data_IF_408916595735
#
_entry.id   IF_408916595735
#
_cell.length_a   1.000
_cell.length_b   1.000
_cell.length_c   1.000
_cell.angle_alpha   90.00
_cell.angle_beta   90.00
_cell.angle_gamma   90.00
#
_symmetry.space_group_name_H-M   'P 1'
#
loop_
_entity.id
_entity.type
_entity.pdbx_description
1 polymer ?
#
# COMPACT_ATOMS: atom_id res chain seq x y z
N UNK A 1 24.33 15.20 -22.79
CA UNK A 1 24.18 14.03 -23.36
C UNK A 1 22.96 13.68 -24.38
N UNK A 2 22.61 12.72 -24.94
CA UNK A 2 21.73 12.56 -25.40
C UNK A 2 20.51 12.24 -24.70
N UNK A 3 19.49 12.48 -24.18
CA UNK A 3 18.64 11.88 -23.31
C UNK A 3 18.38 10.47 -23.38
N UNK A 4 18.51 9.54 -22.74
CA UNK A 4 18.70 8.09 -22.42
C UNK A 4 17.35 7.71 -23.31
N UNK A 5 17.34 6.54 -24.40
CA UNK A 5 16.12 6.05 -25.00
C UNK A 5 15.47 5.48 -24.07
N UNK A 6 14.43 5.89 -23.61
CA UNK A 6 13.28 4.63 -22.90
C UNK A 6 13.66 3.06 -22.95
N UNK A 7 13.20 2.92 -24.28
CA UNK A 7 13.20 1.26 -24.63
C UNK A 7 14.29 0.88 -25.00
N UNK A 8 15.93 1.33 -24.24
CA UNK A 8 16.89 0.97 -24.88
C UNK A 8 17.80 0.46 -23.11
N UNK A 9 17.14 1.43 -22.83
CA UNK A 9 17.11 1.55 -21.18
C UNK A 9 16.75 0.12 -20.90
N UNK A 10 15.41 0.46 -20.62
CA UNK A 10 14.54 -0.94 -20.52
C UNK A 10 15.33 -2.25 -20.58
N UNK A 11 15.48 -2.47 -22.22
CA UNK A 11 16.29 -3.45 -23.09
C UNK A 11 17.79 -3.90 -21.96
N UNK A 12 18.57 -2.62 -21.75
CA UNK A 12 20.18 -3.38 -21.09
C UNK A 12 19.67 -3.53 -19.59
N UNK A 13 18.10 -3.36 -18.83
CA UNK A 13 18.16 -3.85 -17.75
C UNK A 13 17.66 -5.34 -17.61
N UNK A 14 17.14 -5.43 -18.64
CA UNK A 14 16.37 -6.62 -19.28
C UNK A 14 17.13 -7.77 -19.59
N UNK A 15 18.84 -7.56 -20.51
CA UNK A 15 19.99 -8.09 -20.91
C UNK A 15 20.81 -8.32 -19.28
N UNK A 16 20.77 -7.90 -18.31
CA UNK A 16 21.45 -7.41 -16.71
C UNK A 16 20.96 -8.42 -16.00
N UNK A 17 19.52 -8.72 -16.02
CA UNK A 17 18.38 -9.72 -15.14
C UNK A 17 18.86 -10.70 -15.61
N UNK A 18 18.75 -10.94 -17.02
CA UNK A 18 19.06 -12.21 -17.91
C UNK A 18 20.75 -12.77 -17.35
N UNK A 19 21.74 -12.08 -17.45
CA UNK A 19 22.81 -12.38 -17.19
C UNK A 19 23.31 -12.90 -15.18
N UNK A 20 22.46 -12.00 -14.58
CA UNK A 20 22.30 -12.01 -13.34
C UNK A 20 21.90 -13.13 -12.89
N UNK A 21 20.91 -13.65 -13.93
CA UNK A 21 20.37 -15.32 -13.43
C UNK A 21 20.91 -16.37 -14.00
N UNK A 22 22.15 -16.23 -14.85
CA UNK A 22 23.13 -17.11 -15.58
C UNK A 22 24.43 -17.05 -14.72
N UNK A 23 24.52 -15.60 -14.35
CA UNK A 23 26.33 -15.64 -13.52
C UNK A 23 25.85 -15.97 -11.90
N UNK A 24 25.23 -15.09 -11.73
CA UNK A 24 24.75 -14.92 -9.91
C UNK A 24 24.39 -15.95 -9.64
N UNK A 25 25.33 -16.90 -8.25
CA UNK A 25 24.90 -17.86 -7.72
C UNK A 25 23.46 -17.67 -6.68
N UNK A 26 23.18 -16.37 -6.43
CA UNK A 26 22.19 -16.33 -5.21
C UNK A 26 20.87 -16.04 -6.31
N UNK A 27 21.21 -15.67 -7.55
CA UNK A 27 20.25 -15.38 -8.25
C UNK A 27 19.46 -16.55 -9.17
N UNK A 28 20.54 -17.78 -9.35
CA UNK A 28 20.46 -18.91 -10.04
C UNK A 28 19.17 -19.65 -9.21
N UNK A 29 19.30 -19.66 -7.65
CA UNK A 29 18.35 -20.55 -7.06
C UNK A 29 17.24 -19.84 -6.58
N UNK A 30 17.02 -18.86 -7.29
CA UNK A 30 15.93 -18.17 -6.70
C UNK A 30 14.62 -18.47 -7.54
N UNK A 31 13.67 -18.90 -7.10
CA UNK A 31 12.03 -18.94 -7.74
C UNK A 31 11.26 -17.69 -7.50
N UNK A 32 9.94 -17.51 -8.04
CA UNK A 32 8.50 -16.55 -7.56
C UNK A 32 8.36 -16.87 -6.07
N UNK A 33 8.68 -17.93 -5.08
CA UNK A 33 8.19 -18.01 -4.09
C UNK A 33 9.21 -17.22 -3.07
N UNK A 34 10.54 -17.14 -3.24
CA UNK A 34 11.47 -16.28 -2.85
C UNK A 34 11.51 -14.93 -3.01
N UNK A 35 11.46 -14.94 -4.26
CA UNK A 35 11.44 -13.14 -4.59
C UNK A 35 10.45 -12.54 -4.53
N UNK A 36 9.31 -12.85 -4.53
CA UNK A 36 7.53 -12.32 -4.17
C UNK A 36 7.66 -11.65 -2.54
N UNK A 37 9.11 -12.12 -2.15
CA UNK A 37 8.58 -11.24 -0.51
C UNK A 37 9.66 -9.71 -0.81
N UNK A 38 10.56 -9.55 -1.78
CA UNK A 38 11.09 -8.63 -1.92
C UNK A 38 10.47 -7.91 -2.75
N UNK A 39 9.78 -8.60 -3.65
CA UNK A 39 9.09 -7.51 -4.06
C UNK A 39 7.88 -6.43 -3.09
N UNK A 40 7.66 -7.39 -2.41
CA UNK A 40 6.57 -6.64 -1.33
C UNK A 40 6.81 -5.90 -0.37
N UNK A 41 8.52 -5.73 -0.02
CA UNK A 41 9.52 -5.00 0.66
C UNK A 41 9.61 -3.83 0.04
N UNK A 42 10.21 -3.68 -1.21
CA UNK A 42 10.41 -3.14 -2.29
C UNK A 42 8.99 -2.02 -2.65
N UNK A 43 7.94 -2.27 -2.86
CA UNK A 43 6.47 -1.56 -2.73
C UNK A 43 6.51 -1.02 -1.42
N UNK A 44 6.87 -1.18 0.06
CA UNK A 44 6.78 -0.72 0.70
C UNK A 44 7.59 -0.01 0.97
N UNK A 45 9.03 0.32 0.44
CA UNK A 45 10.11 1.35 0.90
C UNK A 45 9.48 2.28 -0.58
N UNK A 46 9.00 1.81 -1.29
CA UNK A 46 8.25 2.52 -2.59
C UNK A 46 7.48 3.59 -1.75
N UNK A 47 6.62 3.11 -1.21
CA UNK A 47 5.67 3.91 -0.52
C UNK A 47 5.89 4.53 0.74
N UNK A 48 6.76 4.36 1.04
CA UNK A 48 7.74 5.49 2.29
C UNK A 48 8.35 6.59 1.33
N UNK A 49 9.72 6.31 0.45
CA UNK A 49 10.05 7.13 -0.38
C UNK A 49 8.80 8.53 -1.08
N UNK A 50 8.22 7.44 -1.63
CA UNK A 50 6.90 8.76 -2.27
C UNK A 50 6.48 9.50 -0.90
N UNK A 51 5.69 9.42 0.41
CA UNK A 51 5.42 9.91 1.27
C UNK A 51 6.72 10.66 1.54
N UNK A 52 8.12 10.89 1.95
CA UNK A 52 8.80 11.17 2.55
C UNK A 52 8.85 12.69 1.64
N UNK A 53 8.50 12.54 0.09
CA UNK A 53 9.06 13.18 -0.95
C UNK A 53 10.50 13.61 -1.64
N UNK A 54 11.22 12.27 -0.94
CA UNK A 54 12.26 12.17 -1.48
C UNK A 54 12.66 11.72 -2.70
N UNK A 55 12.72 12.55 -3.98
CA UNK A 55 13.20 12.12 -5.41
C UNK A 55 14.15 11.09 -5.73
N UNK A 56 15.33 10.99 -5.00
CA UNK A 56 16.28 10.53 -5.38
C UNK A 56 15.81 9.11 -4.40
N UNK A 57 15.17 8.73 -3.70
CA UNK A 57 14.95 7.49 -2.53
C UNK A 57 13.91 6.69 -3.68
N UNK A 58 12.77 7.74 -4.21
CA UNK A 58 11.39 7.80 -4.91
C UNK A 58 12.36 6.81 -6.23
N UNK A 59 12.86 7.45 -6.72
CA UNK A 59 13.77 6.91 -8.22
C UNK A 59 14.51 5.57 -7.56
N UNK A 60 15.46 5.15 -6.69
CA UNK A 60 16.31 3.75 -6.63
C UNK A 60 14.84 3.04 -6.06
N UNK A 61 13.64 3.06 -5.38
CA UNK A 61 12.98 2.00 -5.05
C UNK A 61 12.22 2.02 -6.28
N UNK A 62 11.96 2.79 -7.41
CA UNK A 62 11.04 2.74 -8.97
C UNK A 62 11.93 1.78 -9.48
N UNK A 63 13.58 1.54 -9.31
CA UNK A 63 13.97 0.31 -9.83
C UNK A 63 14.51 -0.76 -9.31
N UNK A 64 14.09 -0.81 -8.30
CA UNK A 64 14.35 -1.77 -7.59
C UNK A 64 12.94 -3.04 -7.78
N UNK A 65 11.61 -2.08 -7.79
CA UNK A 65 10.29 -2.79 -8.48
C UNK A 65 10.52 -3.28 -9.38
N UNK A 66 11.18 -2.19 -10.15
CA UNK A 66 11.30 -2.48 -12.10
C UNK A 66 12.02 -3.79 -12.05
N UNK A 67 13.35 -3.87 -11.46
CA UNK A 67 14.03 -5.14 -11.57
C UNK A 67 13.12 -6.55 -11.41
N UNK A 68 12.04 -6.14 -10.19
CA UNK A 68 11.25 -7.44 -9.40
C UNK A 68 10.71 -7.45 -10.80
N UNK A 69 9.95 -6.75 -11.25
CA UNK A 69 8.76 -7.18 -12.29
C UNK A 69 9.78 -7.91 -13.76
N UNK A 70 11.50 -7.65 -14.29
CA UNK A 70 11.99 -8.03 -15.00
C UNK A 70 12.39 -9.49 -14.76
N UNK A 71 12.55 -9.65 -13.15
CA UNK A 71 12.81 -11.07 -13.06
C UNK A 71 11.78 -11.93 -13.02
N UNK A 72 10.96 -11.50 -12.37
CA UNK A 72 9.64 -12.19 -12.00
C UNK A 72 9.23 -12.94 -13.14
N UNK A 73 9.01 -11.89 -14.72
CA UNK A 73 8.82 -12.11 -16.18
C UNK A 73 9.90 -12.80 -16.63
N UNK A 74 11.23 -13.21 -15.98
CA UNK A 74 12.24 -14.01 -16.95
C UNK A 74 11.63 -15.76 -16.36
N UNK A 75 11.12 -15.57 -14.57
CA UNK A 75 10.98 -16.76 -14.13
C UNK A 75 9.79 -17.42 -14.94
N UNK A 76 9.04 -16.12 -15.25
CA UNK A 76 7.94 -17.16 -15.91
C UNK A 76 8.21 -17.17 -17.75
N UNK A 77 8.83 -17.04 -18.21
CA UNK A 77 9.49 -17.32 -19.35
C UNK A 77 10.65 -18.77 -19.37
N UNK A 78 11.13 -18.50 -18.42
CA UNK A 78 11.80 -19.97 -18.14
C UNK A 78 10.85 -21.41 -18.12
N UNK A 79 9.43 -20.65 -17.62
CA UNK A 79 8.51 -21.79 -17.81
C UNK A 79 7.78 -22.19 -18.78
N UNK A 80 7.67 -21.36 -19.70
CA UNK A 80 7.69 -21.50 -20.77
C UNK A 80 5.65 -20.89 -20.88
N UNK A 81 5.62 -19.77 -20.10
CA UNK A 81 4.33 -18.88 -19.48
C UNK A 81 4.13 -17.94 -19.74
N UNK A 82 5.00 -17.50 -20.73
CA UNK A 82 4.76 -16.12 -20.58
C UNK A 82 6.20 -15.41 -20.70
N UNK A 83 6.13 -14.21 -21.09
CA UNK A 83 7.52 -13.29 -20.83
C UNK A 83 7.01 -11.87 -20.42
N UNK A 84 8.14 -11.22 -20.30
CA UNK A 84 8.24 -9.78 -20.26
C UNK A 84 7.10 -8.87 -21.77
N UNK A 85 7.16 -9.24 -22.49
CA UNK A 85 6.53 -8.34 -23.83
C UNK A 85 4.98 -9.01 -23.65
N UNK A 86 5.23 -10.32 -22.78
CA UNK A 86 3.39 -10.56 -22.93
C UNK A 86 2.72 -9.47 -21.87
N UNK A 87 3.32 -9.60 -20.41
CA UNK A 87 3.48 -9.12 -19.19
C UNK A 87 2.69 -7.49 -19.43
N UNK A 88 3.33 -6.83 -20.39
CA UNK A 88 3.94 -5.26 -21.06
C UNK A 88 1.73 -5.34 -21.66
N UNK A 89 2.20 -6.09 -22.80
CA UNK A 89 1.40 -6.10 -23.70
C UNK A 89 -0.35 -6.50 -22.87
N UNK A 90 -0.21 -7.23 -22.17
CA UNK A 90 -1.28 -7.75 -21.26
C UNK A 90 -2.14 -6.52 -21.04
N UNK A 91 -1.12 -6.02 -19.94
CA UNK A 91 -1.32 -4.61 -18.86
C UNK A 91 -2.14 -3.48 -19.73
N UNK A 92 -1.28 -3.55 -21.09
CA UNK A 92 -1.72 -2.16 -22.12
C UNK A 92 -3.16 -2.33 -22.79
N UNK A 93 -3.28 -3.58 -22.86
CA UNK A 93 -4.65 -4.16 -23.62
C UNK A 93 -5.90 -4.12 -22.19
N UNK A 94 -5.20 -4.05 -21.05
CA UNK A 94 -6.29 -4.08 -19.74
C UNK A 94 -6.32 -2.75 -19.78
N UNK A 95 -5.55 -2.03 -19.76
CA UNK A 95 -5.92 -0.80 -19.36
C UNK A 95 -6.73 0.15 -20.41
N UNK A 96 -6.31 -0.30 -21.63
CA UNK A 96 -6.97 0.60 -22.89
C UNK A 96 -8.37 0.45 -22.76
N UNK A 97 -8.73 -1.51 -22.59
CA UNK A 97 -10.37 -1.32 -21.93
C UNK A 97 -11.22 -1.10 -20.86
N UNK A 98 -10.19 -0.43 -20.33
CA UNK A 98 -10.41 0.01 -18.30
C UNK A 98 -11.00 1.80 -18.61
N UNK A 99 -10.45 2.14 -19.79
CA UNK A 99 -10.14 3.74 -19.71
C UNK A 99 -10.81 4.07 -21.33
N UNK A 100 -12.09 3.20 -21.14
CA UNK A 100 -13.15 3.71 -22.78
C UNK A 100 -13.38 5.53 -22.54
N UNK A 101 -13.02 6.11 -21.56
CA UNK A 101 -13.41 7.49 -21.68
C UNK A 101 -12.34 8.17 -22.56
N UNK A 102 -10.96 7.64 -22.44
CA UNK A 102 -9.59 8.26 -23.39
C UNK A 102 -9.28 6.93 -24.64
N UNK A 103 -9.93 6.07 -24.88
CA UNK A 103 -9.84 5.22 -26.23
C UNK A 103 -11.43 5.04 -27.02
N UNK A 104 -12.68 5.55 -26.52
CA UNK A 104 -13.47 5.15 -26.96
C UNK A 104 -14.54 6.47 -26.49
N UNK A 105 -15.69 5.78 -26.79
CA UNK A 105 -16.68 7.55 -27.08
C UNK A 105 -17.58 7.34 -25.62
N UNK A 106 -16.95 6.76 -24.60
CA UNK A 106 -17.68 7.03 -23.46
C UNK A 106 -16.69 8.34 -22.52
N UNK A 107 -18.12 9.27 -22.17
CA UNK A 107 -17.79 10.37 -21.27
C UNK A 107 -17.58 10.32 -19.98
N UNK A 108 -16.16 10.62 -19.09
CA UNK A 108 -16.13 10.52 -17.99
C UNK A 108 -15.51 12.13 -17.61
N UNK A 109 -16.69 13.24 -16.85
CA UNK A 109 -15.98 14.42 -16.55
C UNK A 109 -15.04 14.63 -14.86
N UNK A 110 -14.92 13.87 -13.84
CA UNK A 110 -14.81 13.79 -13.04
C UNK A 110 -14.09 12.20 -12.70
N UNK A 111 -13.25 12.47 -11.73
CA UNK A 111 -11.95 10.89 -11.11
C UNK A 111 -13.67 10.08 -10.57
N UNK A 112 -14.16 10.75 -10.01
CA UNK A 112 -15.29 9.99 -9.14
C UNK A 112 -15.85 8.83 -10.60
N UNK A 113 -16.46 8.99 -11.95
CA UNK A 113 -16.97 8.94 -12.45
C UNK A 113 -16.16 7.73 -13.28
N UNK A 114 -15.10 7.97 -13.28
CA UNK A 114 -13.62 7.33 -14.18
C UNK A 114 -13.80 6.04 -13.06
N UNK A 115 -13.83 6.31 -12.06
CA UNK A 115 -13.70 4.90 -10.86
C UNK A 115 -14.74 4.16 -10.89
N UNK A 116 -16.18 4.64 -11.24
CA UNK A 116 -17.16 3.55 -10.98
C UNK A 116 -17.16 2.84 -12.18
N UNK A 117 -17.00 3.73 -13.37
CA UNK A 117 -17.13 3.01 -14.60
C UNK A 117 -15.68 1.75 -15.04
N UNK A 118 -15.03 2.02 -14.13
CA UNK A 118 -13.56 1.55 -14.20
C UNK A 118 -14.38 -0.24 -13.03
N UNK A 119 -14.92 0.39 -12.07
CA UNK A 119 -15.76 -0.97 -11.39
C UNK A 119 -16.47 -1.42 -12.18
N UNK A 120 -17.03 -0.96 -12.79
CA UNK A 120 -18.18 -1.63 -13.46
C UNK A 120 -17.75 -2.44 -15.01
N UNK A 121 -16.94 -2.16 -15.48
CA UNK A 121 -16.49 -2.95 -16.45
C UNK A 121 -15.01 -3.77 -15.92
N UNK A 122 -14.96 -3.83 -14.57
CA UNK A 122 -14.08 -4.62 -14.19
C UNK A 122 -14.81 -5.81 -13.61
N UNK A 123 -16.23 -5.42 -13.24
CA UNK A 123 -17.24 -6.41 -12.94
C UNK A 123 -18.08 -7.41 -14.03
N UNK A 124 -18.09 -6.78 -14.80
CA UNK A 124 -18.44 -7.74 -16.29
C UNK A 124 -17.06 -8.54 -17.15
N UNK A 125 -15.80 -8.49 -16.57
CA UNK A 125 -15.08 -8.44 -17.20
C UNK A 125 -15.30 -10.75 -17.10
N UNK A 126 -14.77 -11.38 -17.71
CA UNK A 126 -14.93 -12.96 -17.40
C UNK A 126 -14.14 -13.66 -16.43
N UNK A 127 -14.70 -14.38 -16.31
CA UNK A 127 -14.09 -15.43 -14.78
C UNK A 127 -13.60 -14.57 -13.42
N UNK A 128 -14.66 -13.73 -12.99
CA UNK A 128 -14.65 -12.94 -11.88
C UNK A 128 -15.17 -13.96 -11.09
N UNK A 129 -15.76 -13.59 -9.65
CA UNK A 129 -16.35 -14.28 -9.03
C UNK A 129 -17.75 -13.54 -9.20
N UNK A 130 -18.80 -13.55 -9.00
CA UNK A 130 -20.32 -13.41 -8.58
C UNK A 130 -20.55 -12.73 -7.38
N UNK A 131 -21.00 -11.68 -7.58
CA UNK A 131 -21.56 -10.64 -5.51
C UNK A 131 -21.02 -9.29 -5.92
N UNK A 132 -21.04 -8.77 -4.97
CA UNK A 132 -20.95 -7.30 -4.42
C UNK A 132 -19.66 -7.30 -4.09
N UNK A 133 -18.64 -8.38 -3.40
CA UNK A 133 -17.31 -8.03 -3.14
C UNK A 133 -16.67 -8.54 -3.86
N UNK A 134 -16.87 -9.67 -4.00
CA UNK A 134 -16.55 -10.29 -6.15
C UNK A 134 -14.97 -10.77 -5.65
N UNK A 135 -14.02 -10.96 -6.14
CA UNK A 135 -12.37 -10.78 -5.74
C UNK A 135 -12.05 -9.89 -4.55
N UNK A 136 -12.39 -10.13 -3.57
CA UNK A 136 -11.46 -9.56 -2.41
C UNK A 136 -10.55 -10.30 -1.93
N UNK A 137 -9.11 -9.84 -1.70
CA UNK A 137 -7.96 -10.51 -2.10
C UNK A 137 -7.86 -10.83 -0.76
N UNK A 138 -8.11 -12.48 0.14
CA UNK A 138 -7.75 -12.61 1.70
C UNK A 138 -6.76 -12.11 2.22
N UNK A 139 -5.33 -12.24 1.28
CA UNK A 139 -3.96 -12.51 1.94
C UNK A 139 -3.78 -10.21 2.08
N UNK A 140 -4.79 -9.94 1.58
CA UNK A 140 -4.41 -8.44 2.05
C UNK A 140 -4.06 -8.07 3.40
N UNK A 141 -3.50 -7.13 3.90
CA UNK A 141 -2.94 -6.55 5.07
C UNK A 141 -4.46 -6.23 5.34
N UNK A 142 -4.35 -6.03 6.89
CA UNK A 142 -6.26 -5.55 7.36
C UNK A 142 -6.77 -4.69 6.72
N UNK A 143 -6.19 -3.57 7.01
CA UNK A 143 -6.30 -2.13 6.62
C UNK A 143 -6.71 -1.97 5.02
N UNK A 144 -5.56 -2.59 4.29
CA UNK A 144 -5.79 -2.99 2.90
C UNK A 144 -7.60 -3.43 2.30
N UNK A 145 -7.51 -4.77 3.57
CA UNK A 145 -8.36 -5.54 3.06
C UNK A 145 -9.95 -4.78 3.45
N UNK A 146 -9.85 -4.28 4.49
CA UNK A 146 -11.26 -3.61 4.96
C UNK A 146 -11.51 -2.51 3.94
N UNK A 147 -10.91 -1.47 3.55
CA UNK A 147 -10.72 -0.81 2.79
C UNK A 147 -11.14 -1.42 1.42
N UNK A 148 -10.65 -2.66 0.92
CA UNK A 148 -11.18 -3.44 0.03
C UNK A 148 -12.75 -3.50 -0.13
N UNK A 149 -13.03 -3.60 0.83
CA UNK A 149 -14.35 -4.61 1.19
C UNK A 149 -15.68 -3.32 1.07
N UNK A 150 -14.95 -2.00 1.94
CA UNK A 150 -15.99 -1.08 2.25
C UNK A 150 -15.93 -0.40 0.60
N UNK A 151 -14.95 -0.40 -0.11
CA UNK A 151 -15.13 0.58 -1.61
C UNK A 151 -16.12 -0.75 -2.34
N UNK A 152 -16.15 -1.92 -2.29
CA UNK A 152 -17.15 -2.42 -2.86
C UNK A 152 -18.26 -2.22 -2.42
N UNK A 153 -18.41 -2.65 -1.04
CA UNK A 153 -20.11 -2.26 -0.85
C UNK A 153 -20.53 -0.50 -1.25
N UNK A 154 -19.51 0.70 -1.95
CA UNK A 154 -20.17 1.31 -1.85
C UNK A 154 -20.53 1.92 -3.14
N UNK A 155 -19.45 0.81 -4.17
CA UNK A 155 -19.76 0.47 -5.68
C UNK A 155 -20.42 -0.17 -5.67
N UNK A 156 -21.64 -0.76 -4.74
CA UNK A 156 -22.95 -0.80 -5.00
C UNK A 156 -24.08 -0.32 -4.52
N UNK A 157 -23.86 0.82 -4.28
CA UNK A 157 -24.67 2.26 -3.64
C UNK A 157 -24.56 1.92 -2.19
N UNK A 158 -24.00 1.18 -1.51
CA UNK A 158 -24.42 1.10 0.04
C UNK A 158 -22.50 2.01 0.86
N UNK A 159 -22.79 3.19 0.46
CA UNK A 159 -21.81 4.47 0.80
C UNK A 159 -22.33 5.41 2.24
N UNK A 160 -21.61 6.19 2.48
CA UNK A 160 -22.47 7.19 3.25
C UNK A 160 -21.91 8.70 2.33
N UNK A 161 -22.92 9.24 2.48
CA UNK A 161 -22.77 10.55 2.02
C UNK A 161 -22.07 11.97 2.11
N UNK A 162 -21.63 11.88 3.49
CA UNK A 162 -20.44 12.47 4.16
C UNK A 162 -19.16 11.37 5.01
N UNK A 163 -18.27 12.20 5.18
CA UNK A 163 -17.10 11.51 6.05
C UNK A 163 -17.77 11.13 7.44
N UNK A 164 -17.91 9.88 7.58
CA UNK A 164 -18.33 9.21 8.49
C UNK A 164 -17.79 9.18 10.24
N UNK A 165 -17.56 10.27 10.44
CA UNK A 165 -16.56 10.88 11.63
C UNK A 165 -17.33 10.38 13.11
N UNK A 166 -18.72 10.38 12.77
CA UNK A 166 -19.65 9.88 13.85
C UNK A 166 -19.84 8.50 14.22
N UNK A 167 -19.81 7.60 13.53
CA UNK A 167 -19.25 6.12 13.25
C UNK A 167 -18.37 5.74 13.90
N UNK A 168 -17.33 6.13 14.14
CA UNK A 168 -15.90 6.24 14.91
C UNK A 168 -15.92 6.06 16.38
N UNK A 169 -17.04 7.81 16.81
CA UNK A 169 -17.39 7.84 18.30
C UNK A 169 -18.25 6.79 18.84
N UNK A 170 -19.00 5.92 17.62
CA UNK A 170 -19.70 5.64 18.38
C UNK A 170 -19.31 3.71 18.56
N UNK A 171 -18.56 3.76 17.73
CA UNK A 171 -17.85 2.26 18.13
C UNK A 171 -16.89 2.45 19.34
N UNK A 172 -16.39 3.80 19.57
CA UNK A 172 -15.64 4.50 20.99
C UNK A 172 -16.50 3.31 21.89
N UNK A 173 -17.78 4.47 21.92
CA UNK A 173 -18.81 4.30 23.18
C UNK A 173 -19.04 2.79 23.47
N UNK A 174 -19.29 1.93 22.26
CA UNK A 174 -20.01 0.36 22.55
C UNK A 174 -18.58 -0.31 22.91
N UNK A 175 -16.57 0.06 22.56
CA UNK A 175 -16.09 -0.58 23.07
C UNK A 175 -15.75 -0.28 24.44
N UNK A 176 -16.04 1.11 24.90
CA UNK A 176 -16.34 1.30 26.70
C UNK A 176 -17.53 0.49 27.24
N UNK A 177 -18.24 0.56 26.78
CA UNK A 177 -19.42 -0.06 26.93
C UNK A 177 -19.22 -1.61 27.22
N UNK A 178 -18.56 -2.38 26.63
CA UNK A 178 -18.22 -3.82 26.62
C UNK A 178 -17.31 -4.11 27.42
N UNK A 179 -16.31 -3.25 28.48
CA UNK A 179 -16.16 -3.53 29.53
C UNK A 179 -15.05 -4.40 29.94
N UNK A 180 -14.99 -5.21 30.60
CA UNK A 180 -13.91 -6.61 30.74
C UNK A 180 -14.43 -7.78 29.89
N UNK A 181 -15.14 -7.88 29.54
CA UNK A 181 -15.58 -8.80 28.62
C UNK A 181 -14.39 -8.81 27.38
N UNK A 182 -14.09 -9.93 27.60
CA UNK A 182 -12.79 -9.95 26.29
C UNK A 182 -13.20 -10.23 24.89
N UNK A 183 -14.45 -10.73 24.61
CA UNK A 183 -14.86 -11.11 23.25
C UNK A 183 -15.56 -10.14 22.78
N UNK A 184 -16.74 -9.51 23.46
CA UNK A 184 -16.63 -8.31 23.15
C UNK A 184 -15.67 -7.23 22.88
N UNK A 185 -15.09 -6.45 23.39
CA UNK A 185 -13.66 -6.17 23.55
C UNK A 185 -12.94 -6.12 22.10
N UNK A 186 -12.79 -7.71 21.89
CA UNK A 186 -11.78 -7.64 20.58
C UNK A 186 -12.85 -7.86 19.71
N UNK A 187 -14.36 -7.38 19.72
CA UNK A 187 -15.27 -7.12 18.20
C UNK A 187 -15.65 -5.85 18.05
N UNK A 188 -15.02 -4.49 19.19
CA UNK A 188 -15.40 -3.37 19.30
C UNK A 188 -14.08 -2.91 18.83
N UNK A 189 -13.27 -3.56 19.16
CA UNK A 189 -11.71 -2.83 18.94
C UNK A 189 -11.63 -3.15 16.80
N UNK A 190 -12.36 -4.20 16.49
CA UNK A 190 -12.52 -4.29 15.21
C UNK A 190 -13.37 -3.43 14.48
N UNK A 191 -14.17 -3.04 15.23
CA UNK A 191 -15.52 -2.44 14.54
C UNK A 191 -14.46 -0.42 14.75
N UNK A 192 -13.58 -0.81 15.46
CA UNK A 192 -13.29 0.73 15.99
C UNK A 192 -12.15 1.24 14.42
N UNK A 193 -11.38 0.30 14.34
CA UNK A 193 -10.51 0.09 13.31
C UNK A 193 -11.44 -0.04 11.95
N UNK A 194 -12.61 -0.58 11.65
CA UNK A 194 -13.00 -0.79 10.80
C UNK A 194 -13.73 0.71 10.08
N UNK A 195 -14.30 1.29 11.06
CA UNK A 195 -14.77 2.37 11.01
C UNK A 195 -14.25 3.64 10.57
N UNK A 196 -12.56 3.36 11.49
CA UNK A 196 -11.55 4.77 10.96
C UNK A 196 -10.84 4.42 9.87
N UNK A 197 -10.58 2.68 9.18
CA UNK A 197 -10.73 2.53 7.41
C UNK A 197 -11.69 3.26 7.13
N UNK A 198 -12.96 3.34 7.23
CA UNK A 198 -14.13 3.95 6.00
C UNK A 198 -13.79 5.29 5.88
N UNK A 199 -13.31 6.37 7.61
CA UNK A 199 -12.84 7.73 7.46
C UNK A 199 -12.08 7.80 6.51
N UNK A 200 -10.95 6.95 6.37
CA UNK A 200 -9.89 7.43 5.34
C UNK A 200 -10.40 6.65 4.22
N UNK A 201 -10.85 6.06 3.45
CA UNK A 201 -11.17 5.60 2.43
C UNK A 201 -12.35 7.35 2.12
N UNK A 202 -13.42 7.34 2.54
CA UNK A 202 -14.01 8.83 2.52
C UNK A 202 -13.63 9.94 2.02
N UNK A 203 -12.06 10.31 2.80
CA UNK A 203 -10.94 10.61 2.28
C UNK A 203 -10.04 10.64 1.30
N UNK A 204 -10.28 9.60 0.53
CA UNK A 204 -9.41 9.37 -0.60
C UNK A 204 -7.63 9.13 0.09
N UNK A 205 -7.52 8.85 1.33
CA UNK A 205 -6.59 7.83 1.94
C UNK A 205 -6.53 6.49 1.86
N UNK A 206 -5.12 6.07 1.77
CA UNK A 206 -4.67 4.68 2.43
C UNK A 206 -4.83 4.84 3.60
N UNK A 207 -5.08 4.17 4.32
CA UNK A 207 -4.87 4.12 5.79
C UNK A 207 -3.85 2.76 5.98
N UNK A 208 -3.71 2.07 5.49
CA UNK A 208 -2.19 1.26 5.72
C UNK A 208 -1.02 2.06 5.50
N UNK A 209 -0.82 3.08 4.36
CA UNK A 209 0.20 3.80 4.29
C UNK A 209 0.34 5.19 5.68
N UNK A 210 -0.80 5.50 5.75
CA UNK A 210 -0.96 6.02 6.92
C UNK A 210 -0.86 5.95 8.22
N UNK A 211 -1.23 4.62 8.62
CA UNK A 211 -0.54 3.85 9.75
C UNK A 211 0.59 4.09 9.88
N UNK A 212 1.23 3.65 8.74
CA UNK A 212 2.42 3.38 8.57
C UNK A 212 3.58 4.77 8.80
N UNK A 213 3.05 5.67 8.08
CA UNK A 213 3.51 6.90 8.67
C UNK A 213 3.38 6.88 9.91
N UNK A 214 2.43 7.37 10.43
CA UNK A 214 2.09 7.92 11.93
C UNK A 214 3.22 6.87 12.82
N UNK A 215 2.97 5.15 12.64
CA UNK A 215 3.94 4.22 13.53
C UNK A 215 5.65 5.13 13.30
N UNK A 216 6.08 5.13 11.99
CA UNK A 216 7.38 6.35 12.12
C UNK A 216 7.38 7.29 12.30
N UNK A 217 6.73 8.13 12.68
CA UNK A 217 6.50 9.35 13.14
C UNK A 217 6.73 9.17 15.02
N UNK A 218 6.03 8.18 15.07
CA UNK A 218 5.74 7.78 16.42
C UNK A 218 7.24 7.59 17.01
N UNK A 219 8.20 6.71 16.12
CA UNK A 219 9.64 5.97 16.52
C UNK A 219 10.64 6.88 16.71
N UNK A 220 10.85 7.92 15.94
CA UNK A 220 11.15 9.25 15.38
C UNK A 220 11.37 10.34 16.95
N UNK A 221 10.14 10.22 17.34
CA UNK A 221 9.92 11.61 18.26
C UNK A 221 10.29 10.45 19.45
N UNK A 222 10.10 9.18 19.69
CA UNK A 222 11.03 8.22 20.86
C UNK A 222 12.64 8.73 21.07
N UNK A 223 12.89 8.16 19.80
CA UNK A 223 14.03 8.30 19.60
C UNK A 223 14.67 9.87 19.59
N UNK A 224 14.24 10.88 19.36
CA UNK A 224 14.58 12.35 19.44
C UNK A 224 14.11 12.33 21.12
N UNK A 225 13.01 11.73 21.94
CA UNK A 225 13.08 11.54 23.41
C UNK A 225 13.87 11.54 24.11
N UNK A 226 14.62 10.33 23.57
CA UNK A 226 15.55 9.04 24.58
C UNK A 226 17.16 10.07 24.24
N UNK A 227 17.14 11.36 22.95
CA UNK A 227 18.27 11.69 22.35
C UNK A 227 18.36 13.10 23.49
N UNK A 228 17.40 13.55 23.71
CA UNK A 228 17.01 14.86 24.58
C UNK A 228 17.18 14.54 26.35
N UNK A 229 16.85 13.10 26.99
CA UNK A 229 17.27 12.77 27.93
C UNK A 229 18.48 12.42 27.77
N UNK A 230 19.44 11.91 27.24
CA UNK A 230 20.79 11.54 27.13
C UNK A 230 21.68 13.10 27.15
N UNK A 231 21.40 14.14 26.40
CA UNK A 231 22.03 15.30 26.55
C UNK A 231 21.88 15.86 27.63
N UNK A 232 21.04 15.25 28.87
CA UNK A 232 20.43 16.11 29.97
C UNK A 232 21.83 15.22 31.03
N UNK A 233 21.81 13.89 30.40
CA UNK A 233 22.50 13.16 31.06
C UNK A 233 21.71 12.15 32.40
N UNK A 234 20.98 11.97 31.67
CA UNK A 234 19.28 11.37 32.20
C UNK A 234 19.56 9.83 31.33
N UNK A 235 19.33 8.89 32.28
CA UNK A 235 19.16 7.77 31.50
C UNK A 235 17.49 6.92 31.39
N UNK A 236 17.51 7.08 30.15
CA UNK A 236 16.14 6.22 29.31
C UNK A 236 15.44 5.27 30.59
N UNK A 237 16.14 4.43 30.35
CA UNK A 237 15.50 3.05 31.00
C UNK A 237 15.41 3.39 32.85
N UNK A 238 15.61 4.39 33.01
CA UNK A 238 15.78 4.68 34.76
C UNK A 238 14.38 5.96 34.68
N UNK A 239 14.08 6.64 33.70
CA UNK A 239 12.78 7.73 33.71
C UNK A 239 11.00 6.91 34.25
N UNK A 240 11.03 7.51 35.28
CA UNK A 240 9.58 7.50 34.93
C UNK A 240 8.50 7.44 33.34
N UNK A 241 7.26 7.12 33.47
CA UNK A 241 6.26 7.00 32.31
C UNK A 241 6.42 8.76 32.22
N UNK A 242 6.37 9.56 32.91
CA UNK A 242 5.55 11.09 33.00
C UNK A 242 6.70 11.90 32.49
N UNK A 243 8.25 11.48 32.81
CA UNK A 243 9.00 12.03 32.30
C UNK A 243 9.35 11.77 31.26
N UNK A 244 9.56 10.39 30.50
CA UNK A 244 9.48 9.58 28.89
C UNK A 244 8.47 10.85 28.21
N UNK A 245 6.83 10.79 28.73
CA UNK A 245 6.28 11.71 28.28
C UNK A 245 6.38 13.29 28.33
N UNK A 246 7.29 13.56 29.34
CA UNK A 246 7.54 15.13 28.88
C UNK A 246 8.41 15.33 27.84
N UNK A 247 9.35 14.18 27.55
CA UNK A 247 10.69 14.55 26.70
C UNK A 247 9.84 14.37 25.40
N UNK A 248 9.39 13.43 24.97
CA UNK A 248 8.39 13.30 24.06
C UNK A 248 7.19 14.43 23.60
N UNK A 249 6.45 14.73 24.43
CA UNK A 249 6.29 16.35 24.31
C UNK A 249 7.52 17.53 23.72
N UNK A 250 8.35 17.49 24.01
CA UNK A 250 9.28 18.27 23.76
C UNK A 250 10.04 17.73 22.39
N UNK A 251 9.71 16.85 22.10
CA UNK A 251 10.37 16.47 20.97
C UNK A 251 9.66 16.25 19.57
N UNK A 252 8.43 16.55 20.07
CA UNK A 252 6.85 17.17 19.22
C UNK A 252 7.06 18.34 18.90
N UNK A 253 8.01 19.49 20.09
CA UNK A 253 7.56 20.38 19.62
C UNK A 253 8.70 21.20 18.88
N UNK A 254 9.60 20.19 18.62
CA UNK A 254 11.00 20.63 17.89
C UNK A 254 11.00 19.72 16.86
N UNK A 255 9.89 19.22 16.24
CA UNK A 255 9.36 18.97 14.72
C UNK A 255 9.08 20.26 13.60
#
# INVERSE_FOLDING_TARGET
>A
MPEPDVAAAVARLDELTRRLRRECPWDREQDERSIVPHTVEEAYELADAANAGDDAKLRDELGDVLFQVHFLSLLLEERGAGDMAQVAEHVRQKLIRRHPHVFGEVEAQTAGEVLRNWDEIKRAEPGREEGIFGEVPENLPALLHARKVQRRAASSGFDFDRVPYDAVAGELEELEAAGTDRDAVFHEVGDVLFAAVNVARTLHLDPELALRAASTRFRGRVEAAEQLATRVGAAWNELTPDEKLSYYAQARLNE
#
